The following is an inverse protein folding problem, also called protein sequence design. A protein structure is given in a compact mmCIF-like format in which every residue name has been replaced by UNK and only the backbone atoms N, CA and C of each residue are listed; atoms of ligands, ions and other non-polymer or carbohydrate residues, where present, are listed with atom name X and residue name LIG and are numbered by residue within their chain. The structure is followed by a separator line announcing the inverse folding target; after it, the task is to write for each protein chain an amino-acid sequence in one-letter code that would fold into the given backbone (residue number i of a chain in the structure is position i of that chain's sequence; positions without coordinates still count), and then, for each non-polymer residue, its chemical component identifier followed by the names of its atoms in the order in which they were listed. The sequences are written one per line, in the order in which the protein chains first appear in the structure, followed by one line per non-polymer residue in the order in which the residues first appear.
data_IF_705969374449
#
_entry.id   IF_705969374449
#
_cell.length_a   1.000
_cell.length_b   1.000
_cell.length_c   1.000
_cell.angle_alpha   90.00
_cell.angle_beta   90.00
_cell.angle_gamma   90.00
#
_symmetry.space_group_name_H-M   'P 1'
#
loop_
_entity.id
_entity.type
_entity.pdbx_description
1 polymer ?
#
# COMPACT_ATOMS: atom_id res chain seq x y z
N UNK A 1 -5.99 -7.17 31.89
CA UNK A 1 -6.34 -6.95 30.43
C UNK A 1 -5.37 -6.25 29.62
N UNK A 2 -4.32 -7.04 29.54
CA UNK A 2 -3.16 -7.12 28.32
C UNK A 2 -3.64 -7.57 27.01
N UNK A 3 -4.20 -6.65 26.17
CA UNK A 3 -3.40 -6.65 24.53
C UNK A 3 -3.58 -8.36 23.92
N UNK A 4 -4.41 -8.71 23.36
CA UNK A 4 -4.75 -9.42 22.26
C UNK A 4 -4.28 -8.91 20.90
N UNK A 5 -3.00 -8.68 21.14
CA UNK A 5 -1.84 -8.31 19.67
C UNK A 5 -2.44 -9.64 19.02
N UNK A 6 -3.27 -9.96 18.00
CA UNK A 6 -3.36 -10.66 17.13
C UNK A 6 -1.77 -11.16 16.50
N UNK A 7 -1.62 -12.05 16.85
CA UNK A 7 0.09 -12.84 16.92
C UNK A 7 0.74 -12.67 15.16
N UNK A 8 0.60 -11.97 14.61
CA UNK A 8 1.02 -12.37 13.22
C UNK A 8 2.79 -12.66 13.20
N UNK A 9 3.32 -13.47 13.58
CA UNK A 9 4.52 -13.84 13.28
C UNK A 9 5.26 -13.37 12.38
N UNK A 10 6.38 -12.57 12.55
CA UNK A 10 7.13 -12.02 11.30
C UNK A 10 7.92 -13.14 10.72
N UNK A 11 7.59 -13.39 9.58
CA UNK A 11 8.27 -14.17 8.70
C UNK A 11 10.13 -13.72 8.90
N UNK A 12 11.17 -14.47 8.57
CA UNK A 12 12.75 -13.77 8.30
C UNK A 12 12.22 -13.45 7.02
N UNK A 13 13.37 -12.15 7.28
CA UNK A 13 13.43 -11.40 6.10
C UNK A 13 14.80 -11.28 6.03
N UNK A 14 15.32 -11.23 4.43
CA UNK A 14 16.60 -10.77 4.53
C UNK A 14 16.74 -9.40 3.81
N UNK A 15 15.53 -8.80 3.50
CA UNK A 15 15.42 -7.32 3.43
C UNK A 15 15.12 -6.45 4.52
N UNK A 16 16.23 -5.81 5.29
CA UNK A 16 16.04 -4.64 6.48
C UNK A 16 14.48 -4.19 6.29
N UNK A 17 14.56 -3.22 4.99
CA UNK A 17 13.73 -2.44 5.11
C UNK A 17 12.22 -2.61 4.65
N UNK A 18 12.26 -3.55 4.43
CA UNK A 18 10.54 -4.89 4.12
C UNK A 18 10.08 -4.74 5.93
N UNK A 19 11.45 -5.65 7.00
CA UNK A 19 10.83 -5.81 8.14
C UNK A 19 10.73 -4.27 8.65
N UNK A 20 11.17 -3.61 8.80
CA UNK A 20 11.23 -2.00 9.14
C UNK A 20 9.55 -1.77 8.82
N UNK A 21 9.45 -1.72 7.67
CA UNK A 21 8.00 -1.22 7.32
C UNK A 21 7.46 -2.27 7.73
N UNK A 22 6.97 -3.34 7.88
CA UNK A 22 6.07 -4.04 8.52
C UNK A 22 6.17 -3.74 10.13
N UNK A 23 6.83 -3.35 10.55
CA UNK A 23 6.96 -3.02 12.43
C UNK A 23 5.92 -1.25 12.60
N UNK A 24 6.94 -1.00 11.44
CA UNK A 24 6.06 0.84 11.69
C UNK A 24 4.42 0.57 11.75
N UNK A 25 3.86 -0.28 10.05
CA UNK A 25 2.53 0.01 9.95
C UNK A 25 1.90 -1.16 11.34
N UNK A 26 2.48 -2.02 12.05
CA UNK A 26 1.88 -2.35 12.98
C UNK A 26 2.01 -1.95 14.27
N UNK A 27 3.11 -0.33 14.83
CA UNK A 27 2.94 0.45 15.55
C UNK A 27 1.97 1.37 15.11
N UNK A 28 1.76 1.80 13.72
CA UNK A 28 0.66 2.78 13.57
C UNK A 28 -0.46 1.91 13.96
N UNK A 29 -1.04 1.08 14.13
CA UNK A 29 -2.22 -0.05 14.21
C UNK A 29 -2.31 -0.20 15.75
N UNK A 30 -1.14 0.06 16.67
CA UNK A 30 -1.62 -0.01 17.95
C UNK A 30 -1.94 1.58 18.20
N UNK A 31 -1.37 2.81 17.72
CA UNK A 31 -1.90 4.18 17.62
C UNK A 31 -3.41 4.27 16.82
N UNK A 32 -3.42 4.10 16.11
CA UNK A 32 -4.98 4.67 15.20
C UNK A 32 -5.63 3.57 15.30
N UNK A 33 -5.61 1.96 15.87
CA UNK A 33 -6.25 1.09 16.16
C UNK A 33 -7.15 0.85 14.61
N UNK A 34 -6.78 1.20 13.62
CA UNK A 34 -7.15 1.31 12.10
C UNK A 34 -6.95 0.04 11.17
N UNK A 35 -7.95 -0.73 11.74
CA UNK A 35 -7.79 -2.45 11.04
C UNK A 35 -6.95 -2.26 9.69
N UNK A 36 -6.92 -1.72 8.61
CA UNK A 36 -5.94 -1.42 7.29
C UNK A 36 -4.51 -1.66 7.38
N UNK A 37 -4.07 -0.94 8.62
CA UNK A 37 -2.44 -0.70 8.71
C UNK A 37 -2.14 -2.86 8.95
N UNK A 38 -3.19 -3.31 10.40
CA UNK A 38 -2.87 -4.34 9.90
C UNK A 38 -2.69 -5.42 8.74
N UNK A 39 -3.85 -5.18 8.02
CA UNK A 39 -4.44 -5.90 6.76
C UNK A 39 -2.94 -5.58 5.45
N UNK A 40 -2.65 -4.79 5.71
CA UNK A 40 -1.36 -4.33 5.17
C UNK A 40 -0.32 -4.65 5.18
N UNK A 41 0.23 -4.45 6.97
CA UNK A 41 1.74 -5.98 7.17
C UNK A 41 1.18 -7.16 7.12
N UNK A 42 -0.20 -8.06 7.08
CA UNK A 42 -0.26 -9.01 6.99
C UNK A 42 0.07 -9.31 5.33
N UNK A 43 -0.43 -8.19 4.22
CA UNK A 43 -0.05 -8.58 2.63
C UNK A 43 1.58 -8.60 2.70
N UNK A 44 2.17 -7.60 3.52
CA UNK A 44 3.51 -7.69 3.00
C UNK A 44 4.17 -8.84 3.61
N UNK A 45 3.89 -8.97 4.92
CA UNK A 45 4.34 -10.50 5.43
C UNK A 45 4.30 -11.41 4.58
N UNK A 46 3.84 -11.21 3.33
CA UNK A 46 4.07 -12.36 2.19
C UNK A 46 5.18 -12.77 1.43
N UNK A 47 5.44 -13.64 0.81
CA UNK A 47 6.80 -14.17 0.39
C UNK A 47 6.98 -13.38 -0.89
N UNK A 48 7.96 -13.27 -1.50
CA UNK A 48 7.67 -12.29 -2.14
C UNK A 48 7.00 -12.95 -3.74
N UNK A 49 6.91 -14.13 -3.97
CA UNK A 49 6.30 -14.68 -4.78
C UNK A 49 4.88 -14.21 -4.88
N UNK A 50 4.32 -14.18 -3.47
CA UNK A 50 2.83 -14.02 -3.33
C UNK A 50 2.46 -12.54 -3.03
N UNK A 51 3.39 -11.66 -3.22
CA UNK A 51 3.13 -9.88 -3.34
C UNK A 51 2.16 -9.54 -4.25
N UNK A 52 1.44 -8.75 -4.26
CA UNK A 52 0.63 -8.19 -5.35
C UNK A 52 1.70 -7.63 -6.31
N UNK A 53 0.94 -7.61 -7.45
CA UNK A 53 2.08 -6.74 -8.73
C UNK A 53 0.75 -6.32 -9.47
N UNK A 54 0.44 -5.39 -9.64
CA UNK A 54 -0.55 -5.41 -10.33
C UNK A 54 -0.45 -3.81 -11.35
N UNK A 55 -1.11 -3.74 -12.54
CA UNK A 55 -1.15 -3.05 -13.21
C UNK A 55 -1.95 -1.83 -13.68
N UNK A 56 -1.43 -0.47 -13.95
CA UNK A 56 -2.22 0.47 -13.93
C UNK A 56 -3.55 0.69 -14.59
N UNK A 57 -3.70 -0.34 -15.35
CA UNK A 57 -5.31 -1.11 -15.96
C UNK A 57 -6.23 -1.47 -15.25
N UNK A 58 -5.75 -2.53 -14.48
CA UNK A 58 -6.36 -3.04 -13.09
C UNK A 58 -6.69 -1.71 -12.06
N UNK A 59 -5.83 -0.90 -11.41
CA UNK A 59 -6.23 0.19 -10.80
C UNK A 59 -7.06 1.26 -11.36
N UNK A 60 -7.11 1.37 -12.65
CA UNK A 60 -8.39 2.19 -13.33
C UNK A 60 -9.63 1.80 -13.83
N UNK A 61 -9.69 0.54 -13.51
CA UNK A 61 -10.57 -0.49 -13.61
C UNK A 61 -11.88 -0.69 -12.57
N UNK A 62 -10.96 -0.84 -11.32
CA UNK A 62 -11.71 -0.87 -10.28
C UNK A 62 -11.50 0.08 -9.11
N UNK A 63 -11.19 1.17 -9.43
CA UNK A 63 -10.63 2.83 -9.06
C UNK A 63 -12.16 4.11 -9.35
N UNK A 64 -12.59 4.55 -7.99
CA UNK A 64 -13.36 5.64 -8.56
C UNK A 64 -12.63 6.71 -8.42
N UNK A 65 -13.50 7.83 -9.24
CA UNK A 65 -12.73 9.11 -9.45
C UNK A 65 -13.00 9.48 -7.41
N UNK A 66 -11.08 10.29 -7.72
CA UNK A 66 -10.55 10.80 -5.86
C UNK A 66 -10.73 9.02 -4.82
N UNK A 67 -11.08 8.60 -5.23
CA UNK A 67 -10.39 7.29 -4.55
C UNK A 67 -8.85 7.31 -4.13
N UNK A 68 -8.45 6.56 -2.92
CA UNK A 68 -7.41 6.56 -2.18
C UNK A 68 -6.79 5.13 -2.73
N UNK A 69 -6.14 4.68 -3.46
CA UNK A 69 -5.77 3.30 -3.56
C UNK A 69 -4.20 3.03 -2.90
N UNK A 70 -4.20 1.80 -2.42
CA UNK A 70 -3.16 1.14 -1.75
C UNK A 70 -2.54 0.22 -2.75
N UNK A 71 -1.50 -0.44 -2.95
CA UNK A 71 -1.41 -1.62 -3.52
C UNK A 71 0.03 -2.53 -2.89
N UNK A 72 -0.85 -3.27 -1.58
CA UNK A 72 0.06 -3.96 -0.98
C UNK A 72 1.36 -5.01 -1.51
N UNK A 73 1.97 -4.56 -2.59
CA UNK A 73 3.58 -4.94 -3.11
C UNK A 73 3.28 -3.53 -4.27
N UNK A 74 3.80 -4.33 -5.50
CA UNK A 74 4.52 -3.40 -7.05
C UNK A 74 3.25 -2.67 -7.44
N UNK A 75 3.34 -1.80 -8.44
CA UNK A 75 2.72 -1.11 -9.28
C UNK A 75 3.55 -1.12 -10.10
N UNK A 76 3.14 -1.81 -11.53
CA UNK A 76 3.27 -2.00 -12.88
C UNK A 76 3.02 -1.23 -13.96
N UNK A 77 3.88 -0.41 -14.86
CA UNK A 77 3.31 0.66 -15.56
C UNK A 77 2.66 0.49 -17.37
N UNK A 78 2.08 -0.45 -17.08
CA UNK A 78 1.52 -1.33 -17.95
C UNK A 78 -0.24 -0.46 -17.89
N UNK A 79 -0.96 0.37 -19.01
CA UNK A 79 -1.85 0.62 -18.87
C UNK A 79 -2.10 2.27 -18.70
N UNK A 80 -3.33 2.57 -18.91
CA UNK A 80 -2.85 4.49 -18.56
C UNK A 80 -3.89 4.47 -17.28
N UNK A 81 -4.15 5.27 -16.69
CA UNK A 81 -4.50 5.95 -15.43
C UNK A 81 -5.19 7.47 -15.92
N UNK A 82 -6.91 7.56 -16.37
CA UNK A 82 -7.73 8.68 -16.92
C UNK A 82 -8.37 9.30 -15.29
N UNK A 83 -8.14 9.09 -14.86
CA UNK A 83 -9.05 9.25 -13.28
C UNK A 83 -8.08 10.43 -12.24
N UNK A 84 -8.73 10.33 -11.47
CA UNK A 84 -7.85 11.55 -10.73
C UNK A 84 -7.93 10.50 -9.37
N UNK A 85 -6.93 9.96 -9.10
CA UNK A 85 -6.70 9.17 -8.12
C UNK A 85 -5.26 9.34 -7.05
N UNK A 86 -5.50 9.14 -5.25
CA UNK A 86 -4.12 9.12 -4.46
C UNK A 86 -3.51 7.65 -4.91
N UNK A 87 -2.71 7.58 -5.27
CA UNK A 87 -2.16 5.87 -4.95
C UNK A 87 -0.81 5.81 -4.28
N UNK A 88 -0.50 4.71 -3.97
CA UNK A 88 0.26 4.72 -3.22
C UNK A 88 0.56 3.20 -2.96
N UNK A 89 1.78 2.59 -2.63
CA UNK A 89 2.74 1.42 -2.56
C UNK A 89 3.79 0.84 -2.19
N UNK A 90 4.30 -0.58 -1.71
CA UNK A 90 5.27 -0.58 -1.58
C UNK A 90 6.74 -0.23 -2.44
N UNK A 91 6.18 -0.60 -3.72
CA UNK A 91 7.53 -0.21 -4.66
C UNK A 91 6.49 0.36 -6.03
N UNK A 92 7.18 0.82 -6.70
CA UNK A 92 6.35 1.23 -7.56
C UNK A 92 7.69 1.40 -9.13
N UNK A 93 7.86 0.68 -10.73
CA UNK A 93 8.34 1.54 -11.23
C UNK A 93 8.14 2.35 -11.62
N UNK A 94 9.70 2.73 -12.31
CA UNK A 94 9.56 4.40 -13.07
C UNK A 94 8.82 4.56 -13.94
N UNK A 95 8.51 4.04 -15.30
CA UNK A 95 7.32 4.11 -16.21
C UNK A 95 5.79 4.26 -15.41
N UNK A 96 5.76 3.45 -14.39
CA UNK A 96 4.62 3.56 -13.75
C UNK A 96 4.35 4.97 -13.10
N UNK A 97 5.26 5.24 -12.12
CA UNK A 97 5.44 6.57 -11.65
C UNK A 97 5.27 7.97 -12.58
N UNK A 98 5.88 7.72 -13.92
CA UNK A 98 5.82 8.62 -14.90
C UNK A 98 4.54 8.83 -15.62
N UNK A 99 3.82 7.72 -15.74
CA UNK A 99 2.29 8.22 -16.49
C UNK A 99 1.57 8.00 -15.32
N UNK A 100 2.10 7.71 -13.67
CA UNK A 100 1.24 8.73 -12.67
C UNK A 100 1.28 9.95 -12.57
N UNK A 101 2.44 10.54 -12.73
CA UNK A 101 2.75 11.95 -13.19
C UNK A 101 2.16 13.00 -14.12
N UNK A 102 2.09 12.38 -15.03
CA UNK A 102 1.46 12.97 -16.73
C UNK A 102 -0.25 12.33 -16.31
N UNK A 103 -0.16 11.52 -15.70
CA UNK A 103 -1.95 11.42 -15.55
C UNK A 103 -2.64 12.83 -14.22
N UNK A 104 -3.95 12.85 -13.90
CA UNK A 104 -4.40 13.98 -12.86
C UNK A 104 -4.32 13.10 -11.57
N UNK A 105 -3.90 11.84 -11.42
CA UNK A 105 -3.61 10.86 -10.25
C UNK A 105 -2.05 11.70 -9.78
N UNK A 106 -2.13 11.29 -7.79
CA UNK A 106 -0.91 11.85 -7.33
C UNK A 106 -0.44 10.45 -6.89
N UNK A 107 0.88 10.15 -6.73
CA UNK A 107 1.53 9.14 -6.20
C UNK A 107 1.96 9.92 -4.80
N UNK A 108 2.30 8.72 -3.72
CA UNK A 108 2.40 9.25 -2.49
C UNK A 108 2.97 7.86 -1.78
N UNK A 109 4.24 8.20 -1.17
CA UNK A 109 4.60 7.13 -0.58
C UNK A 109 4.03 6.71 0.54
N UNK A 110 4.30 5.26 0.92
CA UNK A 110 3.62 4.61 2.15
C UNK A 110 3.82 5.30 3.44
N UNK A 111 5.38 5.74 3.48
CA UNK A 111 5.45 6.36 5.13
C UNK A 111 4.72 7.96 4.76
N UNK A 112 4.62 8.79 4.10
CA UNK A 112 3.85 9.83 3.82
C UNK A 112 2.48 9.77 4.47
N UNK A 113 1.76 8.59 3.45
CA UNK A 113 0.76 7.91 4.02
C UNK A 113 0.18 7.50 5.41
N UNK A 114 1.35 6.96 5.79
CA UNK A 114 1.19 6.75 7.40
C UNK A 114 1.44 8.07 8.52
N UNK A 115 1.47 9.08 7.55
CA UNK A 115 1.77 10.35 8.91
C UNK A 115 0.42 11.33 8.28
N UNK A 116 -0.19 10.89 7.35
CA UNK A 116 -1.71 11.52 6.75
C UNK A 116 -2.64 11.14 7.79
N UNK A 117 -3.09 11.56 8.61
CA UNK A 117 -4.63 11.33 9.78
C UNK A 117 -5.46 11.16 8.90
N UNK A 118 -5.71 12.19 8.08
CA UNK A 118 -7.32 11.83 7.61
C UNK A 118 -7.28 11.41 6.20
N UNK A 119 -7.51 9.77 6.62
CA UNK A 119 -7.36 9.11 5.01
C UNK A 119 -8.34 8.05 5.65
N UNK A 120 -9.56 8.57 5.43
CA UNK A 120 -11.14 7.29 5.67
C UNK A 120 -11.25 6.51 4.97
N UNK A 121 -10.91 6.44 3.48
CA UNK A 121 -11.17 5.47 2.41
C UNK A 121 -9.95 4.89 1.47
N UNK A 122 -9.44 4.22 2.25
CA UNK A 122 -8.21 3.19 1.49
C UNK A 122 -8.77 2.01 1.26
N UNK A 123 -8.73 2.34 -0.28
CA UNK A 123 -9.05 0.72 -0.93
C UNK A 123 -7.80 -0.15 -1.22
N UNK A 124 -7.92 -1.50 -0.69
CA UNK A 124 -6.76 -2.26 -0.81
C UNK A 124 -6.28 -3.26 -2.42
N UNK A 125 -6.02 -3.15 -3.10
CA UNK A 125 -5.47 -3.85 -4.18
C UNK A 125 -4.53 -4.88 -4.16
N UNK A 126 -5.02 -6.11 -4.62
CA UNK A 126 -4.06 -7.00 -4.57
C UNK A 126 -3.96 -7.83 -6.12
#
# INVERSE_FOLDING_TARGET
MFFIITIMKLRNFTDKNKKDIILELKSNFKKDKKKIWLALAKHLNKPKRNLASVNLSKINYYAKDNDTIFVAGKILGNGIIDKKLVLSSFKVSNTALEKINKSNSKYIDLKKIMDLKKINNIRIIK
#
